data_IF_007451821327
#
_entry.id   IF_007451821327
#
_cell.length_a   1.000
_cell.length_b   1.000
_cell.length_c   1.000
_cell.angle_alpha   90.00
_cell.angle_beta   90.00
_cell.angle_gamma   90.00
#
_symmetry.space_group_name_H-M   'P 1'
#
loop_
_entity.id
_entity.type
_entity.pdbx_description
1 polymer ?
#
# COMPACT_ATOMS: atom_id res chain seq x y z
N UNK A 1 -17.16 -18.58 -29.99
CA UNK A 1 -17.06 -19.14 -28.56
C UNK A 1 -15.41 -18.82 -28.42
N UNK A 2 -14.64 -17.95 -28.19
CA UNK A 2 -13.47 -18.25 -28.43
C UNK A 2 -12.58 -17.02 -27.07
N UNK A 3 -12.12 -18.23 -26.59
CA UNK A 3 -10.88 -17.64 -25.94
C UNK A 3 -11.02 -17.05 -23.98
N UNK A 4 -10.86 -17.82 -23.03
CA UNK A 4 -9.96 -18.28 -22.24
C UNK A 4 -8.67 -17.08 -22.09
N UNK A 5 -8.48 -17.54 -20.67
CA UNK A 5 -7.43 -16.77 -19.70
C UNK A 5 -7.58 -15.52 -19.48
N UNK A 6 -8.87 -14.48 -18.88
CA UNK A 6 -8.46 -13.46 -17.84
C UNK A 6 -8.95 -14.40 -16.67
N UNK A 7 -7.09 -14.85 -16.46
CA UNK A 7 -6.29 -14.81 -14.90
C UNK A 7 -6.58 -13.40 -14.06
N UNK A 8 -7.37 -13.08 -13.21
CA UNK A 8 -6.97 -11.33 -12.85
C UNK A 8 -5.62 -11.86 -12.36
N UNK A 9 -4.58 -11.09 -12.75
CA UNK A 9 -3.00 -11.19 -11.94
C UNK A 9 -2.99 -10.48 -10.92
N UNK A 10 -3.04 -11.66 -9.86
CA UNK A 10 -3.86 -11.41 -8.88
C UNK A 10 -1.99 -11.17 -7.69
N UNK A 11 -2.38 -9.68 -7.90
CA UNK A 11 -1.48 -8.70 -7.35
C UNK A 11 -1.07 -9.42 -5.96
N UNK A 12 -0.12 -9.37 -5.66
CA UNK A 12 -0.02 -9.86 -3.86
C UNK A 12 0.26 -8.77 -3.22
N UNK A 13 0.11 -8.51 -1.95
CA UNK A 13 0.08 -7.00 -1.19
C UNK A 13 1.78 -6.94 -1.09
N UNK A 14 2.45 -7.55 -1.14
CA UNK A 14 4.03 -7.55 -1.52
C UNK A 14 4.45 -6.86 -2.79
N UNK A 15 3.59 -7.26 -3.75
CA UNK A 15 4.03 -6.52 -4.95
C UNK A 15 3.50 -5.34 -5.00
N UNK A 16 2.33 -5.01 -4.67
CA UNK A 16 1.46 -3.56 -4.52
C UNK A 16 2.16 -2.97 -3.52
N UNK A 17 2.57 -3.28 -2.18
CA UNK A 17 3.93 -2.59 -1.43
C UNK A 17 5.09 -2.03 -2.17
N UNK A 18 5.48 -2.71 -3.41
CA UNK A 18 6.77 -2.25 -3.56
C UNK A 18 6.53 -1.16 -5.07
N UNK A 19 5.13 -1.48 -5.50
CA UNK A 19 4.59 -0.58 -6.22
C UNK A 19 4.30 1.02 -5.84
N UNK A 20 3.65 0.71 -4.63
CA UNK A 20 3.17 2.03 -3.52
C UNK A 20 4.40 3.01 -2.83
N UNK A 21 5.87 1.90 -2.67
CA UNK A 21 7.30 2.61 -2.15
C UNK A 21 7.64 3.57 -3.54
N UNK A 22 7.27 3.41 -4.61
CA UNK A 22 7.58 4.11 -5.75
C UNK A 22 6.60 5.17 -6.05
N UNK A 23 5.47 4.66 -5.77
CA UNK A 23 4.60 6.02 -6.21
C UNK A 23 4.57 7.65 -5.76
N UNK A 24 4.36 8.60 -6.29
CA UNK A 24 4.88 9.98 -6.28
C UNK A 24 5.51 10.40 -5.33
N UNK A 25 6.93 9.87 -6.01
CA UNK A 25 8.48 9.95 -5.35
C UNK A 25 8.38 11.54 -6.17
N UNK A 26 8.74 12.78 -5.31
CA UNK A 26 9.52 14.10 -6.03
C UNK A 26 10.88 13.82 -7.15
N UNK A 27 10.98 13.90 -8.00
CA UNK A 27 11.97 13.86 -8.97
C UNK A 27 13.53 14.24 -8.34
N UNK A 28 14.15 14.19 -7.62
CA UNK A 28 14.73 15.05 -6.91
C UNK A 28 16.07 14.16 -7.03
N UNK A 29 16.63 14.45 -8.29
CA UNK A 29 17.93 14.14 -9.14
C UNK A 29 18.97 12.57 -8.74
N UNK A 30 18.36 11.28 -8.85
CA UNK A 30 18.22 10.32 -8.32
C UNK A 30 17.35 9.66 -9.37
N UNK A 31 17.94 9.26 -11.15
CA UNK A 31 16.48 8.89 -11.77
C UNK A 31 15.91 7.17 -12.07
N UNK A 32 17.07 6.88 -11.07
CA UNK A 32 17.07 5.16 -10.71
C UNK A 32 16.79 4.31 -9.38
N UNK A 33 16.57 5.10 -8.46
CA UNK A 33 16.71 4.40 -6.90
C UNK A 33 15.34 4.23 -6.65
N UNK A 34 15.20 2.83 -7.00
CA UNK A 34 13.80 1.96 -6.60
C UNK A 34 13.69 1.75 -4.86
N UNK A 35 12.69 2.25 -4.35
CA UNK A 35 12.51 1.75 -3.06
C UNK A 35 11.77 1.07 -2.59
N UNK A 36 12.08 0.13 -1.70
CA UNK A 36 11.96 -1.07 -1.07
C UNK A 36 10.95 -0.76 0.37
N UNK A 37 10.88 0.56 0.44
CA UNK A 37 10.31 1.06 2.03
C UNK A 37 9.18 1.87 1.50
N UNK A 38 8.26 2.29 2.43
CA UNK A 38 7.20 2.88 2.26
C UNK A 38 7.29 4.05 3.04
N UNK A 39 6.67 5.56 2.72
CA UNK A 39 6.50 6.54 3.20
C UNK A 39 4.94 6.45 4.13
N UNK A 40 4.74 7.16 4.86
CA UNK A 40 3.21 7.53 5.81
C UNK A 40 2.20 8.31 4.37
N UNK A 41 2.53 9.42 3.71
CA UNK A 41 1.80 9.41 2.47
C UNK A 41 1.46 8.96 1.86
N UNK A 42 2.18 7.65 1.58
CA UNK A 42 2.10 6.31 0.42
C UNK A 42 1.27 5.20 0.72
N UNK A 43 1.07 4.92 2.03
CA UNK A 43 0.26 4.47 3.01
C UNK A 43 -0.86 5.21 3.19
N UNK A 44 -1.22 6.53 3.20
CA UNK A 44 -2.23 7.24 3.69
C UNK A 44 -2.87 7.00 1.95
N UNK A 45 -2.24 7.10 1.13
CA UNK A 45 -2.88 6.97 -0.47
C UNK A 45 -3.58 5.63 -0.82
N UNK A 46 -2.97 5.05 -0.34
CA UNK A 46 -3.57 3.25 -0.33
C UNK A 46 -4.45 3.04 0.62
N UNK A 47 -4.33 3.49 1.57
CA UNK A 47 -6.03 3.54 2.36
C UNK A 47 -7.15 4.60 1.84
N UNK A 48 -7.08 5.14 1.49
CA UNK A 48 -7.57 6.43 0.18
C UNK A 48 -7.81 5.83 -0.52
N UNK A 49 -7.26 5.35 -1.25
CA UNK A 49 -7.91 4.06 -2.73
C UNK A 49 -8.89 2.80 -1.75
N UNK A 50 -8.41 2.53 -1.42
CA UNK A 50 -9.09 1.09 -1.14
C UNK A 50 -10.02 1.53 -0.23
N UNK A 51 -10.56 3.19 -0.16
CA UNK A 51 -12.11 3.79 0.42
C UNK A 51 -11.98 3.39 2.35
N UNK A 52 -10.94 2.91 2.49
CA UNK A 52 -10.60 2.77 4.14
C UNK A 52 -10.01 4.02 4.49
N UNK A 53 -10.10 5.24 4.64
CA UNK A 53 -9.75 6.54 4.85
C UNK A 53 -10.14 7.59 4.15
N UNK A 54 -11.55 8.41 4.87
CA UNK A 54 -11.24 8.92 6.69
C UNK A 54 -11.90 7.96 7.53
N UNK A 55 -12.37 6.88 6.72
CA UNK A 55 -13.47 6.58 7.28
C UNK A 55 -13.50 4.60 7.42
N UNK A 56 -12.99 3.95 8.18
CA UNK A 56 -13.08 3.74 9.59
C UNK A 56 -11.66 3.89 9.44
N UNK A 57 -10.61 4.29 9.06
CA UNK A 57 -9.05 4.58 9.18
C UNK A 57 -9.00 6.43 9.31
N UNK A 58 -8.45 6.56 10.11
CA UNK A 58 -8.22 8.29 10.02
C UNK A 58 -6.75 8.35 9.63
N UNK A 59 -6.59 9.71 9.34
CA UNK A 59 -4.88 10.34 8.93
C UNK A 59 -4.47 10.73 10.36
N UNK A 60 -5.02 10.67 11.42
CA UNK A 60 -4.58 10.94 12.72
C UNK A 60 -4.06 9.77 12.85
N UNK A 61 -4.75 8.68 12.91
CA UNK A 61 -4.37 7.41 13.76
C UNK A 61 -3.25 6.90 12.77
N UNK A 62 -3.20 6.86 11.81
CA UNK A 62 -1.86 6.62 10.93
C UNK A 62 -0.35 6.99 10.63
N UNK A 63 -0.93 8.22 11.55
CA UNK A 63 0.62 9.39 11.47
C UNK A 63 1.34 8.83 13.10
N UNK A 64 -0.09 8.89 13.85
CA UNK A 64 0.46 8.34 15.43
C UNK A 64 0.78 6.61 15.61
N UNK A 65 0.34 6.40 14.99
CA UNK A 65 1.09 4.75 14.64
C UNK A 65 2.50 4.84 13.89
N UNK A 66 2.78 5.27 12.51
CA UNK A 66 3.88 5.76 11.92
C UNK A 66 5.21 6.38 12.94
N UNK A 67 4.32 7.22 13.62
CA UNK A 67 6.00 7.91 14.59
C UNK A 67 6.22 7.22 15.45
N UNK A 68 5.56 6.43 15.91
CA UNK A 68 6.33 5.18 16.99
C UNK A 68 7.52 4.57 16.31
N UNK A 69 7.19 4.08 15.15
CA UNK A 69 8.50 3.30 14.67
C UNK A 69 9.64 4.60 14.48
N UNK A 70 9.99 5.67 14.64
CA UNK A 70 11.31 6.71 13.89
C UNK A 70 11.99 6.36 13.11
N UNK A 71 11.36 6.22 12.36
CA UNK A 71 11.65 5.81 10.46
C UNK A 71 11.22 7.04 9.57
N UNK A 72 12.29 7.45 8.87
CA UNK A 72 11.63 7.85 7.72
C UNK A 72 10.73 7.30 6.40
N UNK A 73 11.03 6.06 5.99
CA UNK A 73 10.41 4.71 6.17
C UNK A 73 10.33 3.65 6.39
N UNK A 74 9.30 3.00 6.27
CA UNK A 74 9.30 1.55 6.68
C UNK A 74 9.11 0.36 5.98
N UNK A 75 9.59 -0.77 6.18
CA UNK A 75 9.68 -1.86 5.22
C UNK A 75 8.51 -2.44 5.71
N UNK A 76 8.92 -3.59 4.67
CA UNK A 76 7.15 -4.63 4.31
C UNK A 76 6.67 -5.30 5.73
N UNK A 77 7.99 -5.20 6.41
CA UNK A 77 7.59 -6.29 8.30
C UNK A 77 6.65 -5.31 8.76
N UNK A 78 7.39 -3.61 8.72
CA UNK A 78 7.00 -2.61 9.34
C UNK A 78 5.50 -2.13 9.29
N UNK A 79 5.70 -2.60 7.67
CA UNK A 79 3.82 -2.37 7.29
C UNK A 79 3.13 -2.88 7.05
N UNK A 80 3.28 -4.30 7.74
CA UNK A 80 2.20 -4.96 8.31
C UNK A 80 1.93 -5.05 9.81
N UNK A 81 2.86 -4.82 10.39
CA UNK A 81 2.42 -4.61 11.88
C UNK A 81 1.68 -3.22 12.12
N UNK A 82 1.77 -2.47 10.96
CA UNK A 82 0.74 -0.74 11.08
C UNK A 82 -0.37 -1.31 10.48
N UNK A 83 -1.00 -2.15 9.59
CA UNK A 83 -1.78 -3.13 9.36
C UNK A 83 -2.43 -3.63 10.03
N UNK A 84 -1.76 -4.07 11.59
CA UNK A 84 -2.59 -5.60 12.25
C UNK A 84 -2.68 -4.01 13.34
N UNK A 85 -2.15 -3.28 13.64
CA UNK A 85 -2.27 -2.24 14.66
C UNK A 85 -3.67 -1.55 14.06
N UNK A 86 -3.86 -0.82 12.61
CA UNK A 86 -4.96 -0.03 12.40
C UNK A 86 -6.20 -1.42 12.50
N UNK A 87 -6.10 -2.77 11.79
CA UNK A 87 -7.14 -3.50 12.17
C UNK A 87 -7.82 -4.11 14.05
N UNK A 88 -6.63 -3.93 14.64
CA UNK A 88 -7.44 -3.78 16.34
C UNK A 88 -7.48 -2.99 16.64
N UNK A 89 -7.25 -1.40 16.05
CA UNK A 89 -7.71 0.14 16.79
C UNK A 89 -9.35 0.13 16.15
N UNK A 90 -9.21 -0.57 14.87
CA UNK A 90 -10.71 0.02 14.45
C UNK A 90 -11.72 -1.45 14.15
N UNK A 91 -11.15 -2.47 14.93
CA UNK A 91 -11.76 -3.62 14.95
C UNK A 91 -12.33 -4.54 13.77
N UNK A 92 -11.40 -4.55 12.86
CA UNK A 92 -11.59 -4.94 11.56
C UNK A 92 -10.74 -6.21 11.43
N UNK A 93 -10.95 -7.10 10.92
CA UNK A 93 -10.14 -8.18 10.59
C UNK A 93 -9.07 -7.76 9.32
N UNK A 94 -7.94 -8.62 9.83
CA UNK A 94 -6.81 -8.04 9.50
C UNK A 94 -6.64 -8.47 7.86
N UNK A 95 -7.17 -10.11 7.61
CA UNK A 95 -6.91 -10.76 6.95
C UNK A 95 -7.96 -10.03 5.85
N UNK A 96 -8.96 -9.68 5.97
CA UNK A 96 -10.21 -8.82 5.07
C UNK A 96 -9.57 -7.15 4.69
N UNK A 97 -9.11 -6.52 5.76
CA UNK A 97 -7.81 -5.50 5.67
C UNK A 97 -6.85 -5.66 4.00
N UNK A 98 -6.04 -6.83 4.16
CA UNK A 98 -5.40 -7.13 3.59
C UNK A 98 -5.67 -7.29 1.86
N UNK A 99 -7.02 -8.43 2.23
CA UNK A 99 -7.68 -8.14 0.67
C UNK A 99 -8.18 -7.13 0.72
N UNK A 100 -8.64 -5.72 1.00
CA UNK A 100 -8.83 -4.62 0.55
C UNK A 100 -7.98 -4.04 0.04
N UNK A 101 -7.08 -3.72 0.47
CA UNK A 101 -5.93 -3.01 0.24
C UNK A 101 -5.09 -3.81 -1.41
N UNK A 102 -5.14 -5.09 -1.51
CA UNK A 102 -5.15 -6.20 -2.39
C UNK A 102 -5.91 -5.89 -3.87
N UNK A 103 -7.52 -5.98 -3.57
CA UNK A 103 -8.77 -5.27 -4.30
C UNK A 103 -8.34 -4.19 -5.03
N UNK A 104 -7.82 -3.01 -3.93
CA UNK A 104 -7.53 -1.11 -4.47
C UNK A 104 -6.64 -1.38 -5.35
N UNK A 105 -5.72 -2.86 -5.61
CA UNK A 105 -5.01 -1.99 -6.91
C UNK A 105 -3.56 -1.61 -7.05
N UNK A 106 -3.08 -1.49 -7.69
CA UNK A 106 -2.22 -0.21 -8.37
C UNK A 106 -2.65 1.11 -7.85
N UNK A 107 -1.42 2.36 -7.47
CA UNK A 107 -1.87 3.72 -7.10
C UNK A 107 -2.16 3.99 -8.54
N UNK A 108 -3.66 4.58 -8.18
CA UNK A 108 -4.54 5.55 -9.16
C UNK A 108 -3.55 6.63 -9.64
N UNK A 109 -2.98 6.32 -11.10
CA UNK A 109 -2.00 7.58 -12.03
C UNK A 109 -0.97 7.12 -11.66
N UNK A 110 -0.17 5.86 -11.31
CA UNK A 110 1.17 5.04 -11.57
C UNK A 110 0.84 4.38 -12.55
N UNK A 111 1.17 4.58 -14.09
CA UNK A 111 1.92 3.83 -15.10
C UNK A 111 1.58 2.82 -14.67
N UNK A 112 0.68 1.49 -14.99
CA UNK A 112 0.28 -0.14 -15.14
C UNK A 112 1.88 -0.59 -15.64
N UNK A 113 3.01 -0.50 -13.59
CA UNK A 113 4.17 -1.41 -14.00
C UNK A 113 3.66 -3.12 -14.21
N UNK A 114 3.19 -3.48 -15.34
CA UNK A 114 3.18 -4.83 -15.89
C UNK A 114 4.29 -5.20 -15.48
N UNK A 115 4.65 -5.92 -14.49
CA UNK A 115 5.60 -6.23 -14.11
C UNK A 115 5.47 -8.03 -14.82
N UNK A 116 6.08 -8.28 -15.79
CA UNK A 116 6.35 -9.23 -16.78
C UNK A 116 7.68 -9.87 -15.71
N UNK A 117 7.77 -11.56 -15.51
CA UNK A 117 8.16 -12.03 -15.04
C UNK A 117 7.77 -13.28 -14.71
#
# INVERSE_FOLDING_TARGET
MADEDDKPKKYTLDSLFMVYCNYKLVPTELENEEFDCILLSQIDAWLEQAKLMPMPITRTQTGLIYMRYKKWRLEFEDFLEVLQQLATDNELNYDELKQTLIDAGVPSGATEIVTVK
#
